data_IF_995251803219
#
_entry.id   IF_995251803219
#
_cell.length_a   1.000
_cell.length_b   1.000
_cell.length_c   1.000
_cell.angle_alpha   90.00
_cell.angle_beta   90.00
_cell.angle_gamma   90.00
#
_symmetry.space_group_name_H-M   'P 1'
#
loop_
_entity.id
_entity.type
_entity.pdbx_description
1 polymer ?
#
# COMPACT_ATOMS: atom_id res chain seq x y z
N UNK A 1 -20.50 -15.51 15.74
CA UNK A 1 -19.80 -13.98 15.75
C UNK A 1 -20.46 -13.40 17.20
N UNK A 2 -20.06 -14.21 18.08
CA UNK A 2 -20.15 -14.11 19.95
C UNK A 2 -18.72 -13.67 20.50
N UNK A 3 -17.65 -14.18 19.45
CA UNK A 3 -16.52 -14.05 20.66
C UNK A 3 -15.99 -12.26 20.84
N UNK A 4 -16.21 -11.38 19.66
CA UNK A 4 -16.01 -10.76 19.98
C UNK A 4 -16.65 -9.69 20.58
N UNK A 5 -17.23 -10.25 21.15
CA UNK A 5 -18.60 -9.07 22.01
C UNK A 5 -17.96 -9.70 23.84
N UNK A 6 -17.26 -10.72 23.69
CA UNK A 6 -16.35 -11.85 24.91
C UNK A 6 -15.89 -11.32 25.60
N UNK A 7 -14.67 -10.89 24.71
CA UNK A 7 -13.03 -10.15 24.89
C UNK A 7 -13.52 -8.55 25.32
N UNK A 8 -14.30 -7.98 24.83
CA UNK A 8 -14.31 -6.62 25.28
C UNK A 8 -14.58 -5.96 26.41
N UNK A 9 -15.14 -6.69 27.11
CA UNK A 9 -16.24 -6.35 28.39
C UNK A 9 -14.66 -6.83 29.48
N UNK A 10 -13.75 -7.60 29.29
CA UNK A 10 -12.80 -8.60 30.74
C UNK A 10 -11.80 -7.69 30.97
N UNK A 11 -11.41 -6.32 30.62
CA UNK A 11 -10.81 -5.22 30.55
C UNK A 11 -10.56 -3.77 31.69
N UNK A 12 -12.02 -3.63 31.84
CA UNK A 12 -12.50 -3.00 32.70
C UNK A 12 -11.95 -1.21 32.34
N UNK A 13 -12.68 -0.88 31.04
CA UNK A 13 -12.38 0.72 31.54
C UNK A 13 -13.86 0.77 30.12
N UNK A 14 -14.15 2.07 30.10
CA UNK A 14 -15.56 2.29 29.48
C UNK A 14 -15.27 1.85 28.29
N UNK A 15 -16.79 1.73 27.74
CA UNK A 15 -17.01 0.88 26.60
C UNK A 15 -16.33 1.17 24.86
N UNK A 16 -15.64 2.56 25.34
CA UNK A 16 -15.28 3.33 23.96
C UNK A 16 -13.89 3.41 24.28
N UNK A 17 -13.33 3.30 25.34
CA UNK A 17 -11.49 3.07 25.45
C UNK A 17 -11.50 2.04 24.98
N UNK A 18 -12.50 0.80 25.55
CA UNK A 18 -11.61 -0.10 25.04
C UNK A 18 -11.98 -0.96 23.99
N UNK A 19 -12.94 -0.03 23.04
CA UNK A 19 -13.05 -0.87 21.51
C UNK A 19 -12.12 0.19 20.96
N UNK A 20 -11.71 1.48 21.33
CA UNK A 20 -10.19 1.98 20.47
C UNK A 20 -9.17 1.58 20.75
N UNK A 21 -8.66 0.87 22.17
CA UNK A 21 -7.37 -0.13 22.10
C UNK A 21 -7.21 -1.20 21.31
N UNK A 22 -8.46 -2.14 21.54
CA UNK A 22 -8.66 -3.31 20.43
C UNK A 22 -8.04 -2.92 19.19
N UNK A 23 -8.80 -2.17 18.56
CA UNK A 23 -8.88 -1.02 17.30
C UNK A 23 -7.36 -0.79 16.96
N UNK A 24 -6.65 0.04 17.99
CA UNK A 24 -5.15 -0.08 17.55
C UNK A 24 -4.74 -1.18 17.10
N UNK A 25 -4.78 -2.33 18.55
CA UNK A 25 -3.91 -3.83 18.41
C UNK A 25 -3.96 -4.28 17.36
N UNK A 26 -5.67 -4.06 16.82
CA UNK A 26 -5.93 -4.92 15.27
C UNK A 26 -5.04 -4.62 14.44
N UNK A 27 -5.35 -3.22 14.28
CA UNK A 27 -4.46 -2.16 13.09
C UNK A 27 -2.44 -2.77 12.99
N UNK A 28 -1.98 -2.71 14.50
CA UNK A 28 -0.59 -2.87 14.34
C UNK A 28 -0.70 -4.56 14.13
N UNK A 29 -1.70 -5.59 14.66
CA UNK A 29 -1.31 -7.08 14.44
C UNK A 29 -1.45 -7.21 12.69
N UNK A 30 -2.40 -6.37 12.46
CA UNK A 30 -2.62 -6.58 11.03
C UNK A 30 -1.63 -5.94 9.71
N UNK A 31 -0.98 -5.25 10.35
CA UNK A 31 0.01 -4.47 9.69
C UNK A 31 1.57 -5.51 9.71
N UNK A 32 1.62 -5.97 11.02
CA UNK A 32 2.96 -7.09 11.13
C UNK A 32 2.49 -7.90 10.74
N UNK A 33 1.54 -9.07 10.66
CA UNK A 33 1.01 -10.01 9.69
C UNK A 33 1.31 -9.31 8.25
N UNK A 34 1.21 -8.18 7.67
CA UNK A 34 1.17 -8.02 6.04
C UNK A 34 2.52 -7.96 5.87
N UNK A 35 3.23 -7.34 7.12
CA UNK A 35 4.71 -7.47 6.99
C UNK A 35 5.83 -8.57 6.92
N UNK A 36 5.34 -9.53 8.10
CA UNK A 36 5.79 -11.21 7.32
C UNK A 36 5.30 -11.85 6.18
N UNK A 37 4.20 -11.55 5.66
CA UNK A 37 3.60 -12.45 4.56
C UNK A 37 4.96 -11.91 3.35
N UNK A 38 4.50 -10.03 3.44
CA UNK A 38 5.78 -9.23 2.67
C UNK A 38 7.49 -9.75 2.51
N UNK A 39 7.69 -9.86 3.57
CA UNK A 39 8.87 -10.80 3.98
C UNK A 39 9.18 -12.15 3.30
N UNK A 40 8.15 -13.33 3.36
CA UNK A 40 8.16 -14.28 3.12
C UNK A 40 8.02 -14.16 1.78
N UNK A 41 7.14 -13.40 0.83
CA UNK A 41 7.07 -13.23 -0.38
C UNK A 41 8.34 -12.52 -1.07
N UNK A 42 8.71 -11.24 -0.55
CA UNK A 42 9.62 -10.65 -0.96
C UNK A 42 11.07 -11.12 -0.90
N UNK A 43 11.27 -12.10 0.08
CA UNK A 43 12.54 -13.19 -0.07
C UNK A 43 13.15 -13.77 -1.81
N UNK A 44 12.12 -14.62 -2.05
CA UNK A 44 12.38 -15.26 -3.13
C UNK A 44 11.53 -14.24 -4.57
N UNK A 45 10.88 -13.38 -4.35
CA UNK A 45 10.42 -12.34 -5.34
C UNK A 45 11.81 -11.64 -6.24
N UNK A 46 12.31 -11.70 -5.07
CA UNK A 46 13.35 -10.31 -4.84
C UNK A 46 14.98 -11.34 -6.08
N UNK A 47 14.52 -12.60 -6.44
CA UNK A 47 15.72 -13.34 -7.13
C UNK A 47 15.51 -13.04 -8.69
N UNK A 48 14.19 -12.37 -9.05
CA UNK A 48 13.39 -12.29 -10.12
C UNK A 48 13.98 -11.17 -10.80
N UNK A 49 14.08 -10.62 -11.92
CA UNK A 49 14.59 -9.44 -12.60
C UNK A 49 13.17 -8.24 -13.39
N UNK A 50 13.64 -7.45 -13.89
CA UNK A 50 12.41 -6.89 -14.64
C UNK A 50 10.98 -7.26 -15.24
N UNK A 51 10.71 -7.38 -15.85
CA UNK A 51 9.38 -7.98 -15.91
C UNK A 51 9.11 -9.27 -15.57
N UNK A 52 10.05 -9.97 -15.34
CA UNK A 52 9.31 -11.54 -14.25
C UNK A 52 9.02 -10.78 -12.85
N UNK A 53 9.55 -9.88 -12.08
CA UNK A 53 9.37 -9.13 -10.93
C UNK A 53 7.77 -8.57 -11.15
N UNK A 54 7.46 -8.45 -11.77
CA UNK A 54 5.84 -7.25 -12.36
C UNK A 54 4.94 -8.39 -12.51
N UNK A 55 5.32 -9.65 -13.26
CA UNK A 55 4.28 -10.73 -13.72
C UNK A 55 4.21 -11.53 -11.99
N UNK A 56 4.99 -11.91 -10.97
CA UNK A 56 4.83 -12.42 -9.86
C UNK A 56 4.43 -11.58 -8.88
N UNK A 57 4.39 -10.35 -9.14
CA UNK A 57 3.59 -9.35 -8.25
C UNK A 57 2.05 -9.74 -8.31
N UNK A 58 1.69 -9.83 -10.08
CA UNK A 58 0.82 -9.58 -10.40
C UNK A 58 -0.62 -11.00 -10.03
N UNK A 59 0.67 -12.56 -10.46
CA UNK A 59 0.18 -13.55 -9.91
C UNK A 59 -0.18 -13.73 -8.65
N UNK A 60 0.90 -13.62 -7.40
CA UNK A 60 0.77 -13.29 -6.10
C UNK A 60 -0.30 -13.04 -5.74
N UNK A 61 -1.13 -12.23 -6.07
CA UNK A 61 -2.39 -11.12 -5.59
C UNK A 61 -3.59 -11.70 -5.83
N UNK A 62 -3.37 -12.23 -7.62
CA UNK A 62 -4.51 -13.38 -7.91
C UNK A 62 -4.63 -14.97 -7.42
N UNK A 63 -3.71 -15.30 -6.93
CA UNK A 63 -3.30 -16.54 -6.24
C UNK A 63 -4.07 -16.27 -5.00
N UNK A 64 -3.75 -15.36 -3.62
CA UNK A 64 -4.15 -14.47 -2.64
C UNK A 64 -5.75 -14.44 -2.75
N UNK A 65 -6.30 -14.05 -3.64
CA UNK A 65 -8.06 -13.78 -4.10
C UNK A 65 -8.46 -15.05 -4.12
N UNK A 66 -8.19 -15.66 -5.15
CA UNK A 66 -8.31 -17.20 -5.22
C UNK A 66 -8.75 -18.17 -4.00
N UNK A 67 -7.47 -17.98 -3.37
CA UNK A 67 -7.57 -18.69 -1.72
C UNK A 67 -8.75 -18.54 -1.11
N UNK A 68 -8.75 -16.84 -1.28
CA UNK A 68 -9.83 -16.34 -0.32
C UNK A 68 -11.11 -16.98 -0.53
N UNK A 69 -11.26 -16.86 -1.93
CA UNK A 69 -12.61 -16.86 -2.59
C UNK A 69 -12.78 -18.56 -2.49
N UNK A 70 -12.29 -19.27 -3.09
CA UNK A 70 -12.06 -20.66 -3.13
C UNK A 70 -12.03 -21.72 -1.83
N UNK A 71 -11.72 -20.60 -0.67
CA UNK A 71 -12.12 -21.25 0.81
C UNK A 71 -13.26 -21.33 1.52
N UNK A 72 -14.28 -21.81 0.53
CA UNK A 72 -15.66 -22.31 0.98
C UNK A 72 -16.06 -23.11 1.68
N UNK A 73 -15.88 -22.82 3.23
CA UNK A 73 -16.27 -23.63 4.05
C UNK A 73 -16.90 -22.52 5.22
N UNK A 74 -17.67 -22.79 6.31
CA UNK A 74 -18.10 -22.17 7.27
C UNK A 74 -16.55 -21.35 8.35
N UNK A 75 -15.85 -21.44 7.86
CA UNK A 75 -14.55 -20.87 8.55
C UNK A 75 -14.59 -19.53 8.51
N UNK A 76 -13.35 -18.99 9.62
CA UNK A 76 -12.80 -18.08 9.62
C UNK A 76 -12.98 -16.70 8.84
N UNK A 77 -13.12 -17.28 7.45
CA UNK A 77 -12.98 -15.68 6.46
C UNK A 77 -13.69 -16.14 5.74
N UNK A 78 -15.21 -16.55 5.95
CA UNK A 78 -16.56 -16.00 5.23
C UNK A 78 -16.87 -16.32 3.66
N UNK A 79 -15.51 -17.02 3.37
CA UNK A 79 -15.67 -17.59 1.55
C UNK A 79 -15.88 -16.43 0.47
N UNK A 80 -16.22 -16.74 -0.23
CA UNK A 80 -16.97 -15.36 -1.43
C UNK A 80 -17.34 -14.05 -1.24
N UNK A 81 -18.51 -14.42 -0.34
CA UNK A 81 -19.19 -13.05 0.75
C UNK A 81 -18.17 -12.30 1.33
N UNK A 82 -17.12 -12.95 1.87
CA UNK A 82 -16.19 -12.51 2.38
C UNK A 82 -16.71 -12.09 4.16
N UNK A 83 -15.78 -11.46 4.79
CA UNK A 83 -16.26 -10.90 6.32
C UNK A 83 -17.41 -9.89 6.26
N UNK A 84 -18.52 -9.91 7.47
CA UNK A 84 -18.76 -9.15 7.53
C UNK A 84 -19.48 -8.93 8.85
N UNK A 85 -19.99 -7.26 9.44
CA UNK A 85 -20.82 -6.98 10.24
C UNK A 85 -18.81 -6.93 11.44
N UNK A 86 -18.26 -6.37 10.56
CA UNK A 86 -16.93 -5.61 11.24
C UNK A 86 -17.29 -4.03 11.62
N UNK A 87 -16.85 -4.03 13.08
CA UNK A 87 -17.73 -2.23 13.50
C UNK A 87 -16.92 -1.33 13.35
N UNK A 88 -17.92 -0.32 12.78
CA UNK A 88 -17.63 0.78 12.19
C UNK A 88 -16.58 1.98 13.00
N UNK A 89 -15.32 2.05 13.58
CA UNK A 89 -14.88 2.81 14.30
C UNK A 89 -13.76 3.23 13.95
N UNK A 90 -13.59 3.12 12.45
CA UNK A 90 -13.03 4.39 11.59
C UNK A 90 -13.41 5.83 11.58
N UNK A 91 -12.70 6.65 11.76
CA UNK A 91 -13.22 8.03 12.02
C UNK A 91 -12.46 8.54 11.39
N UNK A 92 -12.26 9.75 10.55
CA UNK A 92 -11.63 10.98 10.00
C UNK A 92 -10.41 10.88 10.55
N UNK A 93 -10.77 11.21 12.05
CA UNK A 93 -9.51 11.85 12.89
C UNK A 93 -8.22 10.16 12.09
N UNK A 94 -8.36 9.37 12.85
CA UNK A 94 -8.06 8.01 12.49
C UNK A 94 -7.47 7.48 11.61
N UNK A 95 -8.10 7.81 9.93
CA UNK A 95 -7.46 8.25 8.74
C UNK A 95 -6.73 9.11 8.51
N UNK A 96 -6.55 10.43 9.10
CA UNK A 96 -5.62 11.39 8.76
C UNK A 96 -4.17 11.13 9.73
N UNK A 97 -4.80 10.86 11.01
CA UNK A 97 -3.80 10.64 12.02
C UNK A 97 -2.97 9.45 11.60
N UNK A 98 -3.13 8.32 11.02
CA UNK A 98 -2.20 7.11 10.39
C UNK A 98 -1.56 7.78 8.79
N UNK A 99 -2.25 8.51 8.28
CA UNK A 99 -1.63 8.77 7.07
C UNK A 99 -0.70 9.92 7.28
N UNK A 100 -0.92 11.05 8.38
CA UNK A 100 -0.03 11.59 8.91
C UNK A 100 1.35 11.18 9.32
N UNK A 101 1.19 10.16 10.18
CA UNK A 101 2.59 8.96 11.27
C UNK A 101 3.03 8.57 9.57
N UNK A 102 2.57 7.89 8.88
CA UNK A 102 2.77 7.32 7.74
C UNK A 102 3.66 8.07 6.16
N UNK A 103 3.12 9.35 6.76
CA UNK A 103 4.10 10.25 5.93
C UNK A 103 5.17 10.89 6.42
N UNK A 104 5.25 11.06 7.65
CA UNK A 104 5.96 11.28 8.99
C UNK A 104 7.90 10.23 8.64
N UNK A 105 6.68 9.05 8.99
CA UNK A 105 7.90 7.70 8.82
C UNK A 105 8.55 7.42 7.66
N UNK A 106 7.98 7.54 6.55
CA UNK A 106 8.48 7.70 4.82
C UNK A 106 9.27 8.87 4.62
N UNK A 107 8.74 9.86 5.22
CA UNK A 107 9.80 11.22 5.28
C UNK A 107 11.11 10.69 5.91
N UNK A 108 10.89 10.41 7.27
CA UNK A 108 12.24 10.20 8.01
C UNK A 108 13.42 8.91 7.35
N UNK A 109 12.47 7.96 6.80
CA UNK A 109 13.08 6.97 6.47
C UNK A 109 13.83 7.15 5.14
N UNK A 110 13.43 8.08 4.50
CA UNK A 110 14.20 8.62 2.85
C UNK A 110 15.48 9.28 3.07
N UNK A 111 15.08 10.76 4.46
CA UNK A 111 16.13 10.88 4.73
C UNK A 111 17.18 10.73 5.45
N UNK A 112 16.79 8.93 6.13
CA UNK A 112 18.44 8.61 7.12
C UNK A 112 19.27 7.33 5.73
N UNK A 113 20.01 6.88 6.61
CA UNK A 113 21.19 6.40 5.76
C UNK A 113 20.14 5.27 5.24
N UNK A 114 19.35 4.42 5.61
CA UNK A 114 18.16 3.66 4.99
C UNK A 114 18.33 4.54 3.31
N UNK A 115 17.28 5.36 3.53
CA UNK A 115 17.20 6.11 2.18
C UNK A 115 18.39 6.42 1.09
N UNK A 116 19.36 6.78 1.68
CA UNK A 116 20.99 6.43 0.93
C UNK A 116 20.98 5.54 0.22
N UNK A 117 21.03 4.17 1.16
CA UNK A 117 21.19 2.47 0.66
C UNK A 117 19.86 2.42 -0.80
N UNK A 118 18.67 2.88 -0.65
CA UNK A 118 17.39 2.69 -1.10
C UNK A 118 17.99 3.55 -2.79
N UNK A 119 18.35 4.34 -2.22
CA UNK A 119 18.89 5.08 -4.14
C UNK A 119 20.25 4.95 -4.49
N UNK A 120 21.59 4.22 -3.83
CA UNK A 120 22.44 3.38 -4.25
C UNK A 120 22.03 2.06 -5.14
N UNK A 121 21.22 1.33 -4.06
CA UNK A 121 20.54 0.51 -5.06
C UNK A 121 20.00 0.59 -6.20
N UNK A 122 18.76 1.49 -6.27
CA UNK A 122 18.11 2.09 -7.16
C UNK A 122 19.35 2.70 -8.65
N UNK A 123 20.57 3.42 -8.25
CA UNK A 123 20.96 3.76 -9.63
C UNK A 123 22.02 2.75 -10.24
N UNK A 124 22.22 1.73 -9.61
CA UNK A 124 23.23 0.62 -9.84
C UNK A 124 23.91 -0.12 -8.85
N UNK A 125 22.93 -1.42 -9.13
CA UNK A 125 22.94 -2.85 -8.25
C UNK A 125 24.03 -3.04 -8.06
N UNK A 126 24.56 -3.38 -9.08
CA UNK A 126 25.95 -4.18 -9.28
C UNK A 126 27.02 -2.91 -8.91
N UNK A 127 27.05 -1.85 -9.01
CA UNK A 127 27.64 -0.38 -8.47
C UNK A 127 27.87 -0.76 -6.90
N UNK A 128 26.57 -0.67 -6.58
CA UNK A 128 26.07 -0.75 -4.95
C UNK A 128 26.57 -2.25 -4.53
N UNK A 129 26.73 -3.29 -5.21
CA UNK A 129 27.44 -4.32 -4.29
C UNK A 129 28.74 -4.24 -4.13
N UNK A 130 29.47 -4.15 -5.23
CA UNK A 130 30.70 -3.68 -5.45
C UNK A 130 31.30 -3.20 -4.39
N UNK A 131 30.80 -1.74 -3.67
CA UNK A 131 30.82 -0.91 -2.83
C UNK A 131 30.16 -1.78 -0.88
N UNK A 132 30.17 -2.64 -0.68
CA UNK A 132 29.73 -3.50 0.16
C UNK A 132 28.52 -3.13 0.68
N UNK A 133 27.99 -2.75 -0.15
CA UNK A 133 26.43 -2.55 -0.34
C UNK A 133 24.96 -3.77 -0.37
N UNK A 134 24.44 -4.63 1.09
CA UNK A 134 23.97 -6.07 0.58
C UNK A 134 22.35 -5.23 0.02
N UNK A 135 22.42 -5.17 -1.33
CA UNK A 135 21.54 -5.23 -1.82
C UNK A 135 20.24 -6.16 -1.75
N UNK A 136 20.65 -6.99 -1.27
CA UNK A 136 18.99 -7.81 -1.48
C UNK A 136 18.71 -7.32 0.38
N UNK A 137 19.26 -6.96 1.14
CA UNK A 137 18.84 -6.33 2.24
C UNK A 137 17.88 -5.14 2.42
N UNK A 138 18.46 -4.28 1.57
CA UNK A 138 18.20 -3.04 1.16
C UNK A 138 16.65 -3.37 0.26
N UNK A 139 16.18 -4.19 -1.09
CA UNK A 139 14.89 -4.15 -0.90
C UNK A 139 14.39 -5.23 -0.42
N UNK A 140 14.38 -6.37 0.47
CA UNK A 140 13.52 -7.12 1.91
C UNK A 140 12.55 -5.94 2.23
N UNK A 141 13.94 -5.14 2.73
CA UNK A 141 13.47 -3.69 4.15
C UNK A 141 12.35 -2.88 3.22
N UNK A 142 12.87 -2.69 2.15
CA UNK A 142 11.64 -1.88 1.48
C UNK A 142 10.71 -2.32 0.43
N UNK A 143 10.55 -3.89 0.28
CA UNK A 143 8.67 -4.04 0.56
C UNK A 143 8.01 -4.88 1.72
N UNK A 144 9.06 -5.10 2.85
CA UNK A 144 8.35 -5.33 4.12
C UNK A 144 7.92 -3.67 4.69
N UNK A 145 8.84 -2.84 4.62
CA UNK A 145 8.07 -1.70 5.32
C UNK A 145 6.74 -0.69 4.17
N UNK A 146 6.99 -1.45 2.92
CA UNK A 146 5.69 -0.97 2.61
C UNK A 146 4.36 -1.53 2.40
N UNK A 147 4.85 -3.35 2.98
CA UNK A 147 3.79 -4.14 3.10
C UNK A 147 2.85 -3.91 4.60
N UNK A 148 3.84 -3.49 5.49
CA UNK A 148 3.65 -2.83 7.17
C UNK A 148 2.26 -1.94 6.44
N UNK A 149 3.27 -1.09 6.27
CA UNK A 149 1.81 0.27 6.15
C UNK A 149 0.43 -0.10 5.43
N UNK A 150 0.78 -0.66 3.58
CA UNK A 150 -0.21 -1.59 3.28
C UNK A 150 -1.31 -2.10 4.12
N UNK A 151 -1.19 -3.29 5.15
CA UNK A 151 -1.30 -3.80 6.05
C UNK A 151 -2.49 -2.67 6.85
N UNK A 152 -1.75 -1.92 7.60
CA UNK A 152 -2.25 -0.82 8.26
C UNK A 152 -3.94 -0.03 7.40
N UNK A 153 -2.79 0.01 6.46
CA UNK A 153 -4.29 1.21 5.44
C UNK A 153 -5.83 0.02 5.05
N UNK A 154 -5.25 -1.29 4.93
CA UNK A 154 -6.62 -2.43 4.80
C UNK A 154 -6.78 -2.60 5.97
N UNK A 155 -6.31 -2.39 7.45
CA UNK A 155 -7.29 -2.48 8.42
C UNK A 155 -8.19 -1.55 8.68
N UNK A 156 -7.94 -0.38 8.10
CA UNK A 156 -8.69 1.01 8.04
C UNK A 156 -9.76 1.10 7.04
N UNK A 157 -9.47 0.80 5.98
CA UNK A 157 -10.53 -0.21 4.95
C UNK A 157 -11.25 -0.47 5.25
N UNK A 158 -11.19 -1.69 5.78
CA UNK A 158 -12.01 -2.41 6.84
C UNK A 158 -13.06 -2.40 7.30
N UNK A 159 -12.51 -1.92 8.21
CA UNK A 159 -13.90 -0.84 9.19
C UNK A 159 -14.39 0.09 9.13
N UNK A 160 -14.09 1.06 7.61
CA UNK A 160 -14.79 1.86 7.00
C UNK A 160 -16.03 1.58 6.48
N UNK A 161 -15.97 0.03 5.33
CA UNK A 161 -16.54 -0.30 4.40
C UNK A 161 -17.50 -1.64 5.75
N UNK A 162 -17.23 -1.65 6.92
CA UNK A 162 -17.61 -2.58 7.47
C UNK A 162 -17.71 -3.87 6.49
N UNK A 163 -17.77 -4.14 5.96
CA UNK A 163 -17.56 -5.38 5.25
C UNK A 163 -16.36 -5.98 4.02
N UNK A 164 -15.66 -6.76 4.02
CA UNK A 164 -14.25 -7.18 3.30
C UNK A 164 -14.59 -8.16 1.67
N UNK A 165 -15.16 -8.32 0.82
CA UNK A 165 -15.17 -9.32 0.03
C UNK A 165 -14.04 -9.13 -0.71
N UNK A 166 -13.45 -10.24 -1.41
CA UNK A 166 -12.20 -10.91 -2.01
C UNK A 166 -12.38 -10.35 -3.65
N UNK A 167 -13.75 -10.30 -3.93
CA UNK A 167 -13.99 -9.71 -5.06
C UNK A 167 -13.78 -8.37 -5.44
N UNK A 168 -13.65 -7.47 -4.71
CA UNK A 168 -13.11 -5.75 -4.61
C UNK A 168 -11.52 -6.28 -5.00
N UNK A 169 -10.62 -6.74 -4.68
CA UNK A 169 -9.44 -6.73 -4.45
C UNK A 169 -8.51 -7.67 -5.67
N UNK A 170 -9.62 -7.20 -6.94
CA UNK A 170 -9.10 -7.96 -7.86
C UNK A 170 -8.01 -6.57 -8.58
N UNK A 171 -7.40 -7.70 -9.41
CA UNK A 171 -6.23 -6.95 -10.75
C UNK A 171 -6.36 -5.61 -11.11
N UNK A 172 -7.46 -5.24 -11.48
CA UNK A 172 -7.35 -4.11 -11.41
C UNK A 172 -7.55 -3.30 -11.19
N UNK A 173 -7.75 -3.46 -9.29
CA UNK A 173 -7.76 -2.67 -8.26
C UNK A 173 -6.08 -2.27 -8.08
N UNK A 174 -5.40 -3.51 -8.24
CA UNK A 174 -4.04 -2.85 -8.11
C UNK A 174 -3.22 -2.15 -9.47
N UNK A 175 -4.11 -1.95 -10.53
CA UNK A 175 -3.62 -0.75 -11.44
C UNK A 175 -3.83 0.64 -10.97
N UNK A 176 -5.36 0.62 -10.16
CA UNK A 176 -5.40 1.89 -9.92
C UNK A 176 -4.31 2.34 -8.50
N UNK A 177 -3.52 1.57 -8.04
CA UNK A 177 -2.48 2.19 -7.07
C UNK A 177 -1.69 2.20 -7.97
N UNK A 178 -0.92 1.34 -8.95
CA UNK A 178 -0.27 1.57 -9.37
C UNK A 178 0.12 2.97 -10.37
N UNK A 179 -1.14 3.31 -10.97
CA UNK A 179 -1.06 4.81 -11.70
C UNK A 179 -1.33 5.68 -11.03
N UNK A 180 -1.85 5.85 -9.59
CA UNK A 180 -1.66 6.66 -8.57
C UNK A 180 0.18 7.02 -8.31
N UNK A 181 0.91 6.11 -8.18
CA UNK A 181 2.27 5.91 -7.93
C UNK A 181 3.08 6.28 -9.17
N UNK A 182 3.16 6.32 -10.32
CA UNK A 182 3.51 6.71 -11.48
C UNK A 182 3.18 7.72 -11.96
N UNK A 183 1.68 8.35 -11.87
CA UNK A 183 1.56 9.53 -11.94
C UNK A 183 2.07 10.55 -10.99
N UNK A 184 2.53 10.22 -9.84
CA UNK A 184 3.20 11.04 -8.53
C UNK A 184 4.28 11.00 -8.73
N UNK A 185 4.93 10.12 -9.21
CA UNK A 185 6.69 10.19 -9.94
C UNK A 185 7.57 8.95 -9.12
N UNK A 186 7.85 8.19 -9.39
CA UNK A 186 8.98 7.21 -8.80
C UNK A 186 10.04 7.57 -7.99
N UNK A 187 9.61 8.21 -6.74
CA UNK A 187 10.70 8.77 -5.51
C UNK A 187 10.25 9.76 -5.38
N UNK A 188 8.91 10.77 -5.28
CA UNK A 188 8.81 11.91 -5.01
C UNK A 188 7.40 11.29 -4.12
N UNK A 189 7.61 11.68 -2.43
CA UNK A 189 6.20 11.43 -1.63
C UNK A 189 5.20 12.51 -1.77
N UNK A 190 5.64 13.24 -2.06
CA UNK A 190 4.26 14.64 -2.30
C UNK A 190 3.93 14.46 -3.64
N UNK A 191 4.36 13.94 -4.76
CA UNK A 191 3.99 13.59 -5.86
C UNK A 191 3.08 12.73 -5.35
N UNK A 192 2.94 11.48 -5.27
CA UNK A 192 2.07 10.40 -4.72
C UNK A 192 1.03 10.72 -3.88
N UNK A 193 1.31 11.86 -2.70
CA UNK A 193 -0.14 12.14 -2.54
C UNK A 193 -1.44 13.34 -2.98
N UNK A 194 -0.25 13.84 -4.25
CA UNK A 194 -1.11 14.79 -4.81
C UNK A 194 -1.94 13.96 -5.89
N UNK A 195 -1.30 13.05 -6.29
CA UNK A 195 -1.48 11.90 -7.28
C UNK A 195 -2.75 11.19 -7.04
N UNK A 196 -2.84 11.00 -5.85
CA UNK A 196 -3.79 9.90 -4.76
C UNK A 196 -5.20 11.28 -4.75
N UNK A 197 -4.79 11.94 -4.36
CA UNK A 197 -6.04 13.17 -3.92
C UNK A 197 -6.30 13.37 -5.32
N UNK A 198 -5.79 13.79 -6.21
CA UNK A 198 -6.20 14.26 -7.82
C UNK A 198 -7.32 12.98 -8.03
N UNK A 199 -6.95 11.68 -8.56
CA UNK A 199 -7.46 10.46 -8.80
C UNK A 199 -8.52 10.08 -7.96
N UNK A 200 -8.35 10.93 -6.80
CA UNK A 200 -9.35 10.25 -6.08
C UNK A 200 -10.89 11.35 -6.43
N UNK A 201 -10.52 12.54 -6.54
CA UNK A 201 -11.30 13.13 -7.13
C UNK A 201 -12.13 12.71 -8.12
N UNK A 202 -11.19 12.59 -9.20
CA UNK A 202 -11.31 12.46 -10.29
C UNK A 202 -12.54 10.71 -10.21
N UNK A 203 -12.00 10.17 -9.52
CA UNK A 203 -12.91 9.01 -9.66
C UNK A 203 -14.60 9.23 -8.70
N UNK A 204 -14.90 9.91 -7.90
CA UNK A 204 -15.63 10.40 -7.32
C UNK A 204 -16.54 11.94 -8.63
N UNK A 205 -16.31 12.39 -9.28
CA UNK A 205 -17.00 12.64 -10.45
C UNK A 205 -16.93 11.50 -11.94
N UNK A 206 -15.98 11.09 -12.38
CA UNK A 206 -16.60 9.35 -13.02
C UNK A 206 -17.71 8.45 -12.07
N UNK A 207 -18.17 8.86 -11.21
CA UNK A 207 -18.81 8.04 -10.56
C UNK A 207 -20.25 7.11 -11.05
N UNK A 208 -20.47 8.77 -11.72
CA UNK A 208 -21.72 7.89 -12.60
C UNK A 208 -21.27 7.54 -14.08
N UNK A 209 -20.33 7.37 -14.18
CA UNK A 209 -19.66 6.72 -15.30
C UNK A 209 -18.39 5.68 -15.44
N UNK A 210 -18.96 4.83 -14.30
CA UNK A 210 -17.99 3.43 -14.08
C UNK A 210 -17.35 2.76 -15.56
N UNK A 211 -18.05 2.55 -16.25
CA UNK A 211 -17.14 1.97 -17.26
C UNK A 211 -16.08 2.48 -18.08
N UNK A 212 -16.41 4.11 -18.15
CA UNK A 212 -15.28 5.25 -18.67
C UNK A 212 -14.09 5.32 -18.06
N UNK A 213 -14.14 4.81 -16.39
CA UNK A 213 -12.68 4.85 -15.59
C UNK A 213 -11.49 4.63 -16.02
N UNK A 214 -12.07 3.25 -16.48
CA UNK A 214 -10.44 2.60 -16.83
C UNK A 214 -9.84 3.07 -18.15
N UNK A 215 -10.78 3.73 -19.42
CA UNK A 215 -10.27 4.12 -20.34
C UNK A 215 -9.48 6.32 -20.11
N UNK A 216 -10.51 6.26 -19.43
CA UNK A 216 -9.84 7.47 -18.68
C UNK A 216 -8.63 7.52 -17.68
N UNK A 217 -8.29 6.70 -17.22
CA UNK A 217 -6.94 6.21 -16.17
C UNK A 217 -6.04 6.09 -17.33
N UNK A 218 -6.07 5.30 -18.08
CA UNK A 218 -5.29 4.66 -19.32
C UNK A 218 -4.76 5.81 -19.99
N UNK A 219 -5.68 6.02 -20.59
CA UNK A 219 -5.47 7.95 -21.62
C UNK A 219 -4.26 8.81 -20.52
N UNK A 220 -5.11 9.04 -19.10
CA UNK A 220 -3.81 10.15 -18.41
C UNK A 220 -2.40 9.27 -17.82
N UNK A 221 -2.39 8.28 -18.14
CA UNK A 221 -1.03 7.27 -17.86
C UNK A 221 -0.38 7.77 -18.77
N UNK A 222 -1.42 7.34 -20.27
CA UNK A 222 -0.20 7.81 -21.84
C UNK A 222 0.03 9.28 -21.76
N UNK A 223 -1.28 10.28 -21.31
CA UNK A 223 -0.58 11.54 -21.35
C UNK A 223 0.44 11.82 -20.70
N UNK A 224 0.59 11.11 -19.58
CA UNK A 224 1.35 12.12 -18.61
C UNK A 224 2.73 11.38 -18.75
N UNK A 225 3.31 9.76 -19.51
CA UNK A 225 4.03 9.40 -19.57
C UNK A 225 5.09 10.04 -20.97
N UNK A 226 3.99 10.99 -21.91
CA UNK A 226 4.69 11.89 -23.20
C UNK A 226 4.88 13.04 -22.33
N UNK A 227 4.25 13.62 -21.64
CA UNK A 227 4.06 14.77 -21.40
C UNK A 227 5.75 15.18 -19.95
N UNK A 228 5.70 14.39 -19.11
CA UNK A 228 6.24 14.42 -18.26
C UNK A 228 6.91 12.64 -17.55
N UNK A 229 7.91 12.37 -17.95
CA UNK A 229 7.82 10.97 -17.25
C UNK A 229 8.11 10.58 -15.87
N UNK A 230 8.57 12.06 -15.15
CA UNK A 230 9.09 11.88 -14.16
C UNK A 230 7.84 12.33 -12.89
N UNK A 231 6.69 12.44 -13.23
CA UNK A 231 5.84 12.65 -12.25
C UNK A 231 5.23 13.81 -12.17
N UNK A 232 3.96 14.29 -11.77
CA UNK A 232 3.04 15.63 -11.44
C UNK A 232 4.76 16.32 -10.89
N UNK A 233 4.87 16.17 -9.52
CA UNK A 233 5.78 16.53 -8.91
C UNK A 233 7.24 16.24 -8.72
N UNK A 234 8.15 16.40 -9.09
CA UNK A 234 9.61 15.90 -9.60
C UNK A 234 10.36 15.93 -8.12
N UNK A 235 10.59 15.07 -7.75
CA UNK A 235 11.80 15.10 -6.44
C UNK A 235 12.94 16.21 -6.07
N UNK A 236 12.84 16.56 -4.73
CA UNK A 236 13.67 17.71 -4.65
C UNK A 236 15.21 18.05 -4.85
N UNK A 237 15.40 16.24 -4.96
CA UNK A 237 16.77 15.61 -5.45
C UNK A 237 17.27 15.91 -6.62
N UNK A 238 16.28 15.51 -7.74
CA UNK A 238 16.37 15.99 -8.84
C UNK A 238 16.38 17.47 -9.24
N UNK A 239 15.40 18.68 -8.31
CA UNK A 239 15.59 19.47 -8.98
C UNK A 239 17.19 20.52 -8.57
N UNK A 240 17.92 19.62 -7.21
CA UNK A 240 18.85 19.96 -6.99
C UNK A 240 20.25 19.32 -7.16
N UNK A 241 19.93 18.01 -8.06
CA UNK A 241 20.85 17.71 -9.60
C UNK A 241 20.74 18.84 -10.83
N UNK A 242 19.90 19.03 -11.07
CA UNK A 242 19.95 20.17 -12.68
C UNK A 242 20.60 21.38 -11.97
N UNK A 243 19.70 22.10 -10.72
CA UNK A 243 20.62 23.29 -10.28
C UNK A 243 22.40 23.19 -10.43
N UNK A 244 22.98 21.75 -10.09
CA UNK A 244 24.18 21.33 -9.97
C UNK A 244 24.75 21.42 -11.04
N UNK A 245 24.15 20.95 -12.37
CA UNK A 245 25.18 20.58 -14.01
C UNK A 245 24.36 21.75 -14.78
N UNK A 246 24.03 23.14 -14.12
CA UNK A 246 23.47 24.31 -15.18
C UNK A 246 24.41 25.43 -14.19
#
# INVERSE_FOLDING_TARGET
>A
LQLGSQWVPTLGGSATFQGSMVFILALVVGGICAAICGWIVGMPSLRLKGDYLAIVTLGFNEIVRVIFQNTSGEGIFGGPLGLRGIPPITTFFWVFTLAAICIYVVGAMVNSTYGRGFLAVRDDEVAAGSMGINIVRYKVTAFVTGAFFAGLAGGLYAHLRTTIAPDGFNFLKSFDIVVIVILGGMGSTTGVIVAAIVLTVLNEFLRDAEQYRMIVFSLLLIIMMIVRPQGLIPSIAFLKRKKKNA
#
